data_IF_380058097059
#
_entry.id   IF_380058097059
#
_cell.length_a   1.000
_cell.length_b   1.000
_cell.length_c   1.000
_cell.angle_alpha   90.00
_cell.angle_beta   90.00
_cell.angle_gamma   90.00
#
_symmetry.space_group_name_H-M   'P 1'
#
loop_
_entity.id
_entity.type
_entity.pdbx_description
1 polymer ?
#
# COMPACT_ATOMS: atom_id res chain seq x y z
N UNK A 1 -32.35 15.58 22.13
CA UNK A 1 -32.70 14.57 21.15
C UNK A 1 -33.35 14.99 19.43
N UNK A 2 -32.01 14.88 19.01
CA UNK A 2 -32.41 15.30 17.06
C UNK A 2 -33.15 14.46 16.58
N UNK A 3 -34.01 14.85 16.00
CA UNK A 3 -35.14 13.96 15.01
C UNK A 3 -34.50 13.86 14.15
N UNK A 4 -33.82 12.70 13.69
CA UNK A 4 -33.86 11.98 12.41
C UNK A 4 -34.53 12.30 11.48
N UNK A 5 -33.83 13.41 10.54
CA UNK A 5 -35.03 13.23 9.31
C UNK A 5 -35.07 11.65 8.47
N UNK A 6 -36.57 11.30 9.02
CA UNK A 6 -36.45 9.96 7.76
C UNK A 6 -36.23 10.37 6.44
N UNK A 7 -36.72 11.65 5.63
CA UNK A 7 -36.63 12.07 4.39
C UNK A 7 -34.64 11.50 3.91
N UNK A 8 -34.14 11.89 4.75
CA UNK A 8 -32.56 11.87 4.65
C UNK A 8 -32.10 10.40 4.42
N UNK A 9 -32.76 9.52 5.26
CA UNK A 9 -32.51 7.94 5.70
C UNK A 9 -33.27 7.58 3.50
N UNK A 10 -34.46 7.53 3.65
CA UNK A 10 -34.99 7.51 2.51
C UNK A 10 -34.53 7.54 1.18
N UNK A 11 -33.61 8.56 0.78
CA UNK A 11 -32.50 9.30 -0.33
C UNK A 11 -31.61 8.74 -0.41
N UNK A 12 -31.34 8.17 0.59
CA UNK A 12 -29.94 7.59 0.99
C UNK A 12 -30.12 5.57 0.61
N UNK A 13 -31.63 5.28 1.12
CA UNK A 13 -31.73 3.62 0.57
C UNK A 13 -32.26 3.65 -0.33
N UNK A 14 -33.10 4.73 -1.02
CA UNK A 14 -33.25 4.43 -2.54
C UNK A 14 -32.07 4.68 -3.64
N UNK A 15 -31.19 5.73 -3.78
CA UNK A 15 -29.93 5.53 -4.47
C UNK A 15 -28.98 4.12 -4.25
N UNK A 16 -29.28 3.43 -2.88
CA UNK A 16 -28.35 2.73 -2.95
C UNK A 16 -29.30 1.15 -3.16
N UNK A 17 -30.29 1.30 -3.42
CA UNK A 17 -31.61 0.26 -4.10
C UNK A 17 -31.45 0.12 -5.28
N UNK A 18 -31.34 1.57 -5.74
CA UNK A 18 -31.06 1.75 -7.68
C UNK A 18 -29.66 1.55 -8.33
N UNK A 19 -28.97 1.38 -7.25
CA UNK A 19 -27.48 0.98 -7.57
C UNK A 19 -27.47 -0.52 -7.22
N UNK A 20 -28.18 -1.28 -6.68
CA UNK A 20 -28.45 -2.15 -6.47
C UNK A 20 -29.26 -3.02 -8.04
N UNK A 21 -29.93 -2.46 -7.97
CA UNK A 21 -31.11 -2.65 -9.09
C UNK A 21 -30.63 -2.82 -10.22
N UNK A 22 -29.55 -1.98 -10.80
CA UNK A 22 -28.79 -1.30 -11.77
C UNK A 22 -27.76 -2.35 -12.11
N UNK A 23 -27.47 -3.24 -11.21
CA UNK A 23 -25.98 -4.04 -11.47
C UNK A 23 -24.79 -3.13 -11.99
N UNK A 24 -24.70 -1.60 -11.75
CA UNK A 24 -23.87 -0.94 -11.86
C UNK A 24 -22.85 -1.12 -10.49
N UNK A 25 -21.67 -1.99 -10.94
CA UNK A 25 -20.83 -2.15 -9.86
C UNK A 25 -20.01 -0.34 -9.41
N UNK A 26 -20.12 0.05 -8.09
CA UNK A 26 -19.74 1.50 -8.54
C UNK A 26 -18.16 0.74 -8.44
N UNK A 27 -17.50 0.95 -9.40
CA UNK A 27 -15.74 1.22 -9.43
C UNK A 27 -15.45 2.50 -8.69
N UNK A 28 -14.12 2.08 -7.94
CA UNK A 28 -13.57 3.33 -7.97
C UNK A 28 -13.27 4.61 -8.71
N UNK A 29 -13.73 5.52 -8.22
CA UNK A 29 -13.23 6.69 -9.43
C UNK A 29 -11.70 6.74 -9.45
N UNK A 30 -11.07 6.49 -10.05
CA UNK A 30 -9.67 6.95 -10.53
C UNK A 30 -9.25 8.72 -10.86
N UNK A 31 -8.29 8.99 -9.66
CA UNK A 31 -7.87 10.53 -10.31
C UNK A 31 -7.48 11.17 -8.85
N UNK A 32 -7.73 12.44 -8.73
CA UNK A 32 -7.48 12.91 -7.21
C UNK A 32 -5.73 13.01 -6.41
N UNK A 33 -5.94 13.71 -5.69
CA UNK A 33 -4.47 13.24 -4.71
C UNK A 33 -4.83 13.02 -3.63
N UNK A 34 -4.49 11.71 -2.47
CA UNK A 34 -4.40 11.48 -1.41
C UNK A 34 -3.23 12.30 -1.04
N UNK A 35 -3.36 12.96 0.16
CA UNK A 35 -2.60 13.30 0.99
C UNK A 35 -2.45 12.65 2.35
N UNK A 36 -1.46 12.40 2.90
CA UNK A 36 -1.01 11.85 4.34
C UNK A 36 -0.09 12.88 5.68
N UNK A 37 -0.49 12.87 6.51
CA UNK A 37 0.04 13.47 7.60
C UNK A 37 0.67 12.06 8.46
N UNK A 38 1.89 11.84 8.56
CA UNK A 38 2.78 10.60 9.64
C UNK A 38 4.03 10.95 10.16
N UNK A 39 4.03 9.94 11.15
CA UNK A 39 5.13 9.91 11.81
C UNK A 39 6.49 9.88 11.08
N UNK A 40 7.47 9.95 11.68
CA UNK A 40 9.05 9.64 11.22
C UNK A 40 8.52 8.01 10.34
N UNK A 41 8.15 7.39 11.01
CA UNK A 41 8.54 5.57 11.58
C UNK A 41 7.48 5.37 9.99
N UNK A 42 6.20 6.02 10.08
CA UNK A 42 5.65 5.59 9.17
C UNK A 42 5.63 5.97 7.57
N UNK A 43 6.44 7.68 7.75
CA UNK A 43 6.75 8.15 6.79
C UNK A 43 7.79 7.49 5.37
N UNK A 44 8.54 6.87 6.15
CA UNK A 44 9.66 6.11 5.59
C UNK A 44 9.49 4.52 4.76
N UNK A 45 8.74 4.37 5.39
CA UNK A 45 7.66 2.83 5.35
C UNK A 45 6.74 3.01 4.20
N UNK A 46 5.88 4.54 4.14
CA UNK A 46 4.90 4.65 3.10
C UNK A 46 5.61 5.08 1.66
N UNK A 47 6.61 5.91 1.92
CA UNK A 47 7.37 6.15 0.87
C UNK A 47 8.52 4.74 0.57
N UNK A 48 8.42 3.80 1.11
CA UNK A 48 9.01 2.71 0.46
C UNK A 48 8.47 1.61 -0.23
N UNK A 49 7.22 1.56 0.40
CA UNK A 49 5.99 1.07 -0.07
C UNK A 49 4.91 1.18 -1.08
N UNK A 50 5.28 2.79 -1.74
CA UNK A 50 5.12 3.36 -2.97
C UNK A 50 5.44 3.43 -4.07
N UNK A 51 6.69 3.45 -3.64
CA UNK A 51 8.07 3.16 -4.76
C UNK A 51 8.57 2.27 -5.05
N UNK A 52 8.77 1.21 -4.21
CA UNK A 52 8.93 0.41 -4.59
C UNK A 52 8.33 -1.43 -4.11
N UNK A 53 8.88 -2.42 -4.56
CA UNK A 53 8.08 -3.53 -4.65
C UNK A 53 8.70 -5.13 -4.19
N UNK A 54 8.46 -5.89 -3.19
CA UNK A 54 9.24 -6.54 -2.71
C UNK A 54 9.00 -8.18 -3.73
N UNK A 55 9.68 -9.57 -3.61
CA UNK A 55 9.17 -10.79 -4.11
C UNK A 55 8.15 -10.85 -3.75
N UNK A 56 7.50 -10.89 -2.68
CA UNK A 56 6.29 -11.56 -2.16
C UNK A 56 5.49 -10.54 -1.37
N UNK A 57 4.34 -10.26 -0.84
CA UNK A 57 3.64 -9.38 -0.34
C UNK A 57 2.86 -10.28 1.02
N UNK A 58 2.63 -9.79 2.13
CA UNK A 58 1.65 -10.03 2.91
C UNK A 58 0.30 -9.26 2.59
N UNK A 59 -0.89 -10.13 2.42
CA UNK A 59 -1.84 -9.24 2.43
C UNK A 59 -2.78 -8.96 3.66
N UNK A 60 -3.32 -8.26 4.01
CA UNK A 60 -4.17 -7.67 5.10
C UNK A 60 -5.31 -8.90 5.89
N UNK A 61 -5.69 -10.16 5.29
CA UNK A 61 -6.08 -10.97 6.19
C UNK A 61 -4.66 -11.92 6.55
N UNK A 62 -3.36 -11.45 6.29
CA UNK A 62 -2.27 -12.74 6.77
C UNK A 62 -1.64 -13.52 5.34
N UNK A 63 -2.31 -13.37 4.32
CA UNK A 63 -2.36 -14.53 3.32
C UNK A 63 -1.23 -13.85 2.50
N UNK A 64 0.14 -14.59 2.77
CA UNK A 64 1.14 -14.64 1.24
C UNK A 64 0.91 -14.58 0.31
N UNK A 65 1.04 -13.75 -0.80
CA UNK A 65 1.12 -13.16 -1.94
C UNK A 65 2.22 -13.14 -2.93
N UNK A 66 2.13 -13.52 -3.70
CA UNK A 66 3.57 -12.73 -5.05
C UNK A 66 3.42 -11.61 -5.69
N UNK A 67 4.57 -10.42 -5.40
CA UNK A 67 4.32 -9.24 -6.14
C UNK A 67 4.77 -9.54 -7.50
N UNK A 68 6.52 -9.27 -7.00
CA UNK A 68 7.37 -9.29 -8.22
C UNK A 68 7.50 -10.48 -8.59
N UNK A 69 7.57 -11.86 -7.57
CA UNK A 69 7.28 -13.42 -7.79
C UNK A 69 6.20 -13.82 -8.27
N UNK A 70 5.55 -14.34 -9.11
CA UNK A 70 4.63 -15.27 -9.58
C UNK A 70 4.63 -16.52 -8.51
N UNK A 71 5.69 -17.00 -8.34
CA UNK A 71 5.61 -18.56 -7.75
C UNK A 71 7.20 -18.73 -7.33
N UNK A 72 7.23 -19.52 -6.18
CA UNK A 72 8.57 -20.12 -5.46
C UNK A 72 8.56 -21.24 -5.14
N UNK A 73 9.27 -22.12 -4.78
CA UNK A 73 9.55 -23.62 -4.07
C UNK A 73 10.75 -23.57 -3.35
N UNK A 74 10.97 -24.62 -2.47
CA UNK A 74 12.72 -24.37 -1.88
C UNK A 74 12.61 -25.77 -1.98
N UNK A 75 14.23 -26.63 -1.85
CA UNK A 75 14.42 -27.75 -1.36
C UNK A 75 14.10 -28.14 0.19
N UNK A 76 14.09 -29.49 0.16
CA UNK A 76 13.72 -30.57 1.48
C UNK A 76 14.48 -29.46 2.72
N UNK A 77 15.26 -29.10 3.22
CA UNK A 77 15.73 -28.29 3.67
C UNK A 77 15.69 -26.70 4.09
N UNK A 78 14.79 -26.11 2.64
CA UNK A 78 14.33 -25.05 3.15
C UNK A 78 15.76 -24.27 3.23
N UNK A 79 16.80 -24.12 2.45
CA UNK A 79 17.90 -23.70 2.29
C UNK A 79 18.25 -23.00 0.91
N UNK A 80 17.61 -23.45 -0.14
CA UNK A 80 17.55 -23.41 -1.71
C UNK A 80 15.91 -22.59 -2.48
N UNK A 81 15.86 -21.43 -2.33
CA UNK A 81 14.66 -21.24 -3.00
C UNK A 81 14.54 -20.68 -4.24
N UNK A 82 13.94 -21.50 -5.21
CA UNK A 82 13.65 -20.84 -7.08
C UNK A 82 12.21 -19.84 -6.98
N UNK A 83 12.91 -18.73 -7.10
CA UNK A 83 11.58 -18.12 -7.68
C UNK A 83 11.46 -17.70 -9.13
N UNK A 84 10.17 -17.82 -9.54
CA UNK A 84 10.12 -17.41 -11.16
C UNK A 84 9.46 -15.93 -10.45
N UNK A 85 9.64 -14.74 -11.72
CA UNK A 85 9.24 -13.49 -11.76
C UNK A 85 8.63 -13.03 -12.63
N UNK A 86 8.26 -11.90 -12.63
CA UNK A 86 7.26 -11.41 -13.71
C UNK A 86 8.25 -11.11 -14.98
N UNK A 87 7.34 -11.21 -15.98
CA UNK A 87 8.48 -10.61 -17.17
C UNK A 87 7.27 -9.09 -18.02
N UNK A 88 6.69 -9.31 -17.22
CA UNK A 88 6.08 -7.89 -17.74
C UNK A 88 6.10 -6.52 -16.72
N UNK A 89 7.14 -6.23 -15.80
CA UNK A 89 7.70 -5.25 -15.00
C UNK A 89 8.47 -4.32 -15.38
N UNK A 90 9.01 -3.05 -15.54
CA UNK A 90 9.58 -1.97 -15.60
C UNK A 90 9.81 -1.40 -14.45
N UNK A 91 11.27 -0.64 -14.18
CA UNK A 91 10.89 0.29 -12.59
C UNK A 91 11.14 1.37 -13.41
N UNK A 92 10.84 2.43 -12.70
CA UNK A 92 10.45 4.08 -12.91
C UNK A 92 11.65 4.76 -13.97
N UNK A 93 12.92 4.13 -14.17
CA UNK A 93 13.66 4.67 -15.20
C UNK A 93 13.39 3.96 -16.48
N UNK A 94 12.90 2.66 -16.33
CA UNK A 94 12.21 2.18 -17.92
C UNK A 94 13.60 1.06 -18.40
N UNK A 95 13.90 0.92 -17.16
CA UNK A 95 14.90 -0.36 -16.93
C UNK A 95 13.83 -1.75 -16.91
N UNK A 96 13.87 -2.95 -17.57
CA UNK A 96 12.86 -3.92 -17.24
C UNK A 96 13.48 -4.92 -16.53
N UNK A 97 12.28 -5.56 -15.32
CA UNK A 97 12.96 -6.03 -14.44
C UNK A 97 13.46 -7.42 -14.49
N UNK A 98 14.00 -7.93 -14.02
CA UNK A 98 14.48 -9.31 -14.21
C UNK A 98 15.67 -9.72 -13.15
N UNK A 99 16.02 -10.93 -13.23
CA UNK A 99 16.98 -11.94 -11.98
C UNK A 99 17.71 -11.52 -11.78
N UNK A 100 18.19 -10.51 -12.56
CA UNK A 100 19.45 -9.62 -12.20
C UNK A 100 19.26 -8.87 -10.84
N UNK A 101 18.27 -8.26 -10.93
CA UNK A 101 17.99 -7.34 -10.29
C UNK A 101 18.02 -7.86 -8.79
N UNK A 102 17.56 -9.15 -8.48
CA UNK A 102 17.54 -9.65 -6.60
C UNK A 102 19.03 -9.75 -6.65
N UNK A 103 20.18 -9.44 -6.99
CA UNK A 103 21.77 -9.27 -6.74
C UNK A 103 21.63 -8.31 -5.52
N UNK A 104 20.31 -7.16 -5.51
CA UNK A 104 20.17 -5.71 -5.00
C UNK A 104 20.04 -6.50 -3.28
N UNK A 105 19.59 -8.07 -2.97
CA UNK A 105 19.17 -8.55 -1.79
C UNK A 105 20.56 -8.15 -1.18
N UNK A 106 20.03 -8.58 0.20
CA UNK A 106 21.80 -8.98 1.09
C UNK A 106 21.47 -10.26 1.36
N UNK A 107 21.35 -11.13 0.18
CA UNK A 107 21.63 -12.83 0.09
C UNK A 107 22.52 -13.32 -1.02
N UNK A 108 22.62 -14.46 -0.81
CA UNK A 108 23.39 -15.08 -2.19
C UNK A 108 22.09 -15.49 -3.03
N UNK A 109 22.34 -14.62 -4.26
CA UNK A 109 21.31 -14.78 -5.46
C UNK A 109 22.06 -15.67 -6.76
N UNK A 110 21.75 -16.83 -7.33
CA UNK A 110 22.14 -17.57 -8.54
C UNK A 110 20.73 -17.05 -9.55
N UNK A 111 21.74 -16.29 -10.40
CA UNK A 111 20.61 -16.14 -11.25
C UNK A 111 20.33 -17.52 -12.53
N UNK A 112 19.25 -17.90 -12.72
CA UNK A 112 19.72 -19.14 -13.52
C UNK A 112 19.03 -18.31 -15.29
N UNK A 113 18.20 -17.73 -15.63
CA UNK A 113 17.67 -17.07 -16.48
C UNK A 113 16.85 -15.72 -16.37
N UNK A 114 16.90 -14.68 -16.88
CA UNK A 114 15.72 -13.61 -17.02
C UNK A 114 15.16 -13.69 -15.83
N UNK A 115 13.74 -14.63 -15.72
CA UNK A 115 12.75 -14.73 -14.96
C UNK A 115 13.13 -15.80 -13.73
N UNK A 116 14.18 -16.69 -13.74
CA UNK A 116 14.22 -17.59 -12.77
C UNK A 116 15.79 -16.98 -11.85
N UNK A 117 15.40 -16.97 -10.64
CA UNK A 117 16.79 -16.99 -9.95
C UNK A 117 16.44 -17.85 -8.39
N UNK A 118 17.99 -18.49 -8.06
CA UNK A 118 17.56 -19.04 -6.87
C UNK A 118 18.64 -18.21 -5.64
N UNK A 119 17.49 -18.54 -4.78
CA UNK A 119 18.21 -17.36 -3.46
C UNK A 119 18.79 -18.72 -2.64
N UNK A 120 20.15 -18.67 -2.05
CA UNK A 120 20.59 -19.66 -1.33
C UNK A 120 21.00 -19.11 -0.05
N UNK A 121 21.25 -19.55 0.57
CA UNK A 121 20.70 -19.38 2.65
C UNK A 121 22.22 -20.28 3.12
N UNK A 122 22.60 -19.73 4.03
CA UNK A 122 23.67 -20.20 4.79
C UNK A 122 23.41 -21.19 5.99
N UNK A 123 21.64 -21.20 6.65
CA UNK A 123 21.08 -21.33 7.74
C UNK A 123 19.80 -21.97 7.02
N UNK A 124 19.22 -22.62 7.34
CA UNK A 124 17.89 -22.90 6.86
C UNK A 124 16.43 -22.17 7.30
N UNK A 125 15.72 -21.51 6.11
CA UNK A 125 14.54 -20.99 6.94
C UNK A 125 13.00 -21.40 6.06
N UNK A 126 12.48 -21.97 6.40
CA UNK A 126 11.00 -22.27 5.64
C UNK A 126 9.72 -20.99 5.39
N UNK A 127 10.47 -19.94 6.25
CA UNK A 127 9.66 -18.57 6.25
C UNK A 127 10.26 -17.46 5.44
N UNK A 128 11.44 -17.89 4.45
CA UNK A 128 11.68 -16.98 2.99
C UNK A 128 10.68 -15.98 2.56
N UNK A 129 10.23 -16.66 1.83
CA UNK A 129 8.81 -15.98 1.36
C UNK A 129 8.44 -14.97 2.69
N UNK A 130 7.63 -14.85 3.22
CA UNK A 130 7.59 -14.34 4.54
C UNK A 130 8.03 -13.46 4.68
N UNK A 131 9.56 -13.37 5.01
CA UNK A 131 10.94 -12.04 5.17
C UNK A 131 11.07 -11.17 3.89
N UNK A 132 11.02 -11.79 2.93
CA UNK A 132 10.74 -11.18 1.48
C UNK A 132 9.69 -9.94 1.21
N UNK A 133 8.62 -10.22 2.00
CA UNK A 133 7.40 -9.40 2.43
C UNK A 133 7.98 -8.17 3.03
N UNK A 134 8.86 -8.17 4.13
CA UNK A 134 9.31 -7.35 4.75
C UNK A 134 9.77 -5.86 4.33
N UNK A 135 9.74 -4.73 4.77
CA UNK A 135 10.90 -3.61 4.58
C UNK A 135 12.28 -3.92 4.43
N UNK A 136 12.91 -3.71 3.91
CA UNK A 136 14.26 -3.76 3.95
C UNK A 136 14.81 -4.72 2.72
N UNK A 137 13.76 -5.43 1.94
CA UNK A 137 13.93 -6.28 0.92
C UNK A 137 13.37 -5.98 -0.58
N UNK A 138 13.32 -4.46 -0.69
CA UNK A 138 12.74 -3.58 -1.78
C UNK A 138 13.63 -4.33 -3.15
N UNK A 139 12.96 -4.82 -4.21
CA UNK A 139 13.58 -4.82 -5.21
C UNK A 139 13.92 -3.39 -6.00
N UNK A 140 15.66 -2.86 -6.20
CA UNK A 140 15.79 -1.53 -7.04
C UNK A 140 16.87 -1.74 -8.16
N UNK A 141 16.42 -0.82 -9.08
CA UNK A 141 16.97 -1.00 -10.30
C UNK A 141 18.89 -0.52 -9.80
N UNK A 142 19.62 -0.10 -10.71
CA UNK A 142 21.06 0.45 -10.76
C UNK A 142 21.22 1.42 -9.95
N UNK A 143 20.20 2.14 -10.65
CA UNK A 143 20.00 3.97 -10.35
C UNK A 143 19.46 3.83 -9.18
N UNK A 144 18.81 2.90 -8.75
CA UNK A 144 18.03 2.95 -7.31
C UNK A 144 16.75 3.19 -7.82
N UNK A 145 16.26 3.44 -8.93
CA UNK A 145 14.69 3.29 -9.20
C UNK A 145 14.18 2.19 -8.74
N UNK A 146 12.45 2.23 -8.27
CA UNK A 146 11.33 1.17 -8.00
C UNK A 146 10.32 0.96 -9.47
N UNK A 147 10.05 -0.18 -8.74
CA UNK A 147 9.13 -1.06 -9.44
C UNK A 147 7.10 -0.43 -9.15
N UNK A 148 7.49 0.45 -7.95
CA UNK A 148 5.95 0.55 -7.60
C UNK A 148 5.30 1.06 -7.75
N UNK A 149 3.54 1.07 -7.63
CA UNK A 149 2.12 2.09 -8.58
C UNK A 149 2.95 3.68 -8.78
N UNK A 150 3.45 4.05 -7.84
CA UNK A 150 4.27 5.60 -7.74
C UNK A 150 5.63 6.02 -7.82
N UNK A 151 5.90 6.65 -9.03
CA UNK A 151 7.42 7.66 -9.35
C UNK A 151 7.59 8.62 -8.18
N UNK A 152 8.69 8.69 -7.86
CA UNK A 152 8.94 9.75 -6.96
C UNK A 152 9.06 10.86 -8.23
N UNK A 153 8.17 12.25 -7.79
CA UNK A 153 8.59 13.64 -8.41
C UNK A 153 9.18 14.69 -7.43
N UNK A 154 8.93 14.31 -6.29
CA UNK A 154 9.59 15.21 -5.04
C UNK A 154 10.00 14.11 -3.82
N UNK A 155 11.36 14.05 -3.38
CA UNK A 155 11.53 13.92 -2.09
C UNK A 155 12.48 14.58 -1.19
N UNK A 156 12.24 15.03 -0.34
CA UNK A 156 12.81 15.18 0.91
C UNK A 156 12.87 14.57 1.88
N UNK A 157 14.26 13.97 2.08
CA UNK A 157 13.97 12.68 3.55
C UNK A 157 13.80 13.23 4.81
N UNK A 158 12.56 12.04 5.10
CA UNK A 158 12.31 12.28 6.84
C UNK A 158 11.43 13.77 6.61
N UNK A 159 11.05 13.88 5.29
CA UNK A 159 9.89 15.15 5.32
C UNK A 159 9.15 15.20 4.42
N UNK A 160 8.88 15.23 3.25
CA UNK A 160 7.87 15.67 2.53
C UNK A 160 8.18 14.87 1.23
N UNK A 161 7.29 14.17 0.28
CA UNK A 161 7.27 12.98 -0.57
C UNK A 161 5.82 13.49 -1.33
N UNK A 162 6.19 13.32 -2.80
CA UNK A 162 5.15 13.27 -3.46
C UNK A 162 5.60 12.39 -4.92
N UNK A 163 4.77 11.46 -5.17
CA UNK A 163 5.02 10.49 -6.14
C UNK A 163 3.78 10.68 -6.87
N UNK A 164 4.01 10.62 -8.37
CA UNK A 164 3.18 9.98 -9.67
C UNK A 164 2.59 9.02 -9.90
N UNK A 165 1.45 8.70 -10.22
CA UNK A 165 0.89 7.37 -10.48
C UNK A 165 1.75 7.27 -11.66
N UNK A 166 2.37 5.73 -12.10
CA UNK A 166 2.69 5.36 -13.04
C UNK A 166 2.02 4.75 -13.90
N UNK A 167 1.47 4.95 -15.48
CA UNK A 167 0.84 4.93 -16.31
C UNK A 167 1.00 3.57 -16.74
N UNK A 168 -0.01 2.82 -17.14
CA UNK A 168 0.45 1.61 -17.70
C UNK A 168 1.11 0.70 -16.31
N UNK A 169 0.94 0.39 -15.27
CA UNK A 169 1.70 -0.01 -14.33
C UNK A 169 1.11 -1.66 -14.62
N UNK A 170 1.90 -2.62 -14.26
CA UNK A 170 1.49 -3.97 -14.26
C UNK A 170 0.81 -4.55 -13.42
N UNK A 171 0.16 -3.91 -12.13
CA UNK A 171 -1.04 -3.63 -10.97
C UNK A 171 -1.86 -2.94 -11.49
N UNK A 172 -2.86 -3.36 -12.24
CA UNK A 172 -3.94 -2.82 -13.30
C UNK A 172 -4.86 -2.50 -12.35
N UNK A 173 -5.31 -3.06 -11.15
CA UNK A 173 -6.42 -2.76 -10.22
C UNK A 173 -5.88 -2.02 -9.06
N UNK A 174 -4.67 -1.13 -8.92
CA UNK A 174 -4.60 -0.32 -7.99
C UNK A 174 -4.04 0.91 -8.60
N UNK A 175 -3.30 1.96 -7.23
CA UNK A 175 -2.95 2.81 -7.98
C UNK A 175 -4.31 4.18 -8.48
N UNK A 176 -5.47 4.60 -7.25
CA UNK A 176 -6.85 5.08 -7.69
C UNK A 176 -6.62 6.75 -7.66
N UNK A 177 -5.36 7.13 -7.22
CA UNK A 177 -4.84 8.64 -7.18
C UNK A 177 -4.05 8.41 -8.09
N UNK A 178 -4.03 10.32 -9.17
CA UNK A 178 -3.25 10.53 -9.67
C UNK A 178 -1.52 10.90 -8.97
N UNK A 179 -1.63 11.26 -8.13
CA UNK A 179 -0.23 11.38 -7.14
C UNK A 179 -0.80 11.51 -5.45
N UNK A 180 0.04 10.80 -5.61
CA UNK A 180 0.22 11.08 -3.50
C UNK A 180 0.84 12.02 -2.99
N UNK A 181 0.52 12.27 -1.74
CA UNK A 181 1.59 13.77 -0.95
C UNK A 181 1.69 12.98 0.06
N UNK A 182 2.81 12.75 0.79
CA UNK A 182 3.29 12.19 2.37
C UNK A 182 4.05 13.65 2.94
N UNK A 183 3.36 13.84 4.30
CA UNK A 183 3.92 15.26 4.69
C UNK A 183 4.67 14.54 6.55
N UNK A 184 5.71 14.69 6.74
CA UNK A 184 6.13 14.14 7.70
C UNK A 184 5.80 15.02 9.09
N UNK A 185 5.21 14.83 10.19
CA UNK A 185 5.22 15.55 11.47
C UNK A 185 5.01 15.10 12.51
N UNK A 186 6.58 15.22 13.49
CA UNK A 186 6.70 14.38 14.77
C UNK A 186 5.47 14.52 15.51
N UNK A 187 4.51 15.21 15.71
CA UNK A 187 3.70 15.76 16.67
C UNK A 187 2.49 14.91 16.40
N UNK A 188 2.27 14.13 17.49
CA UNK A 188 0.68 13.45 17.18
C UNK A 188 -0.22 14.45 17.00
N UNK A 189 -0.53 15.85 18.22
CA UNK A 189 -1.83 16.46 17.97
C UNK A 189 -1.82 17.47 16.79
N UNK A 190 -0.48 17.25 15.80
CA UNK A 190 -0.52 18.00 14.70
C UNK A 190 -1.12 17.49 14.02
N UNK A 191 -0.96 16.17 13.41
CA UNK A 191 -1.37 15.46 12.32
C UNK A 191 -2.95 15.18 12.68
N UNK A 192 -3.35 15.06 14.03
CA UNK A 192 -4.80 15.17 14.29
C UNK A 192 -5.37 16.35 13.74
N UNK A 193 -4.73 17.16 13.90
CA UNK A 193 -5.42 18.48 13.73
C UNK A 193 -5.28 18.84 12.28
N UNK A 194 -4.31 18.09 11.64
CA UNK A 194 -4.35 18.46 10.06
C UNK A 194 -5.54 17.52 9.35
N UNK A 195 -5.53 16.16 9.77
CA UNK A 195 -7.13 15.46 9.39
C UNK A 195 -8.31 16.28 9.70
N UNK A 196 -8.49 17.26 10.85
CA UNK A 196 -9.57 17.22 11.54
C UNK A 196 -9.81 18.71 10.50
N UNK A 197 -8.84 19.23 10.17
CA UNK A 197 -9.25 20.55 9.48
C UNK A 197 -9.42 20.55 7.50
N UNK A 198 -9.03 19.31 7.18
CA UNK A 198 -9.32 18.43 5.72
C UNK A 198 -8.20 18.89 5.29
N UNK A 199 -6.92 19.01 5.98
CA UNK A 199 -5.77 19.75 5.20
C UNK A 199 -4.50 18.05 4.53
N UNK A 200 -5.11 17.08 5.09
CA UNK A 200 -4.84 15.78 4.60
C UNK A 200 -5.79 14.68 5.04
N UNK A 201 -5.94 13.93 3.96
CA UNK A 201 -6.97 12.77 3.62
C UNK A 201 -6.53 11.32 4.50
N UNK A 202 -5.79 11.82 5.45
CA UNK A 202 -5.24 10.22 6.10
C UNK A 202 -4.04 11.13 7.41
N UNK A 203 -4.15 10.45 8.91
CA UNK A 203 -3.23 11.00 9.39
C UNK A 203 -2.61 9.12 10.61
N UNK A 204 -1.60 9.09 10.74
CA UNK A 204 -1.30 7.73 12.12
C UNK A 204 -1.38 8.80 13.71
N UNK A 205 -1.95 8.35 14.26
CA UNK A 205 -2.51 9.30 15.40
C UNK A 205 -2.42 7.77 16.05
N UNK A 206 -1.81 8.47 17.68
CA UNK A 206 -1.57 7.48 18.64
C UNK A 206 -3.11 7.63 19.86
N UNK A 207 -3.80 8.98 19.74
CA UNK A 207 -4.85 9.14 20.45
C UNK A 207 -6.04 9.49 19.59
N UNK A 208 -7.00 9.06 19.31
CA UNK A 208 -8.66 9.41 19.01
C UNK A 208 -9.49 10.42 19.56
N UNK A 209 -9.08 10.65 20.83
CA UNK A 209 -9.50 11.51 21.52
C UNK A 209 -9.98 12.97 20.67
N UNK A 210 -8.82 13.85 19.69
CA UNK A 210 -8.73 14.58 19.81
C UNK A 210 -9.63 14.98 17.78
N UNK A 211 -9.90 13.94 17.71
CA UNK A 211 -11.41 13.68 16.72
C UNK A 211 -12.52 13.73 17.27
N UNK A 212 -13.14 14.91 16.85
CA UNK A 212 -14.41 15.05 17.98
C UNK A 212 -15.72 14.62 17.42
N UNK A 213 -15.52 13.85 16.16
CA UNK A 213 -16.46 13.11 15.84
C UNK A 213 -16.15 11.82 15.11
N UNK A 214 -15.71 11.16 15.77
CA UNK A 214 -15.40 9.46 14.77
C UNK A 214 -16.45 8.96 14.05
N UNK A 215 -17.58 9.58 13.47
CA UNK A 215 -18.49 9.57 12.27
C UNK A 215 -17.72 9.66 11.48
N UNK A 216 -16.85 10.54 11.01
CA UNK A 216 -16.93 11.58 9.86
C UNK A 216 -15.23 10.86 9.57
N UNK A 217 -14.83 9.80 10.04
CA UNK A 217 -13.52 9.10 9.78
C UNK A 217 -13.70 8.15 10.41
N UNK A 218 -12.94 7.19 9.18
CA UNK A 218 -12.54 5.68 9.37
C UNK A 218 -11.31 5.45 10.48
N UNK A 219 -11.46 4.59 11.70
CA UNK A 219 -9.97 4.45 12.11
C UNK A 219 -9.80 3.03 11.59
N UNK A 220 -8.79 2.91 11.28
CA UNK A 220 -8.13 1.30 11.20
C UNK A 220 -7.08 1.25 12.07
N UNK A 221 -6.65 -0.16 12.67
CA UNK A 221 -6.26 -0.27 13.85
C UNK A 221 -4.51 -0.33 13.22
N UNK A 222 -3.71 -0.05 13.44
CA UNK A 222 -2.31 0.10 13.38
C UNK A 222 -1.57 -1.07 13.37
N UNK A 223 -1.76 -2.49 12.99
CA UNK A 223 -1.17 -3.67 13.26
C UNK A 223 -0.68 -3.54 13.97
N UNK A 224 0.76 -4.17 14.07
CA UNK A 224 1.71 -4.15 15.96
C UNK A 224 1.77 -2.48 16.62
N UNK A 225 1.83 -1.76 15.70
CA UNK A 225 2.13 -0.10 15.85
C UNK A 225 1.18 -0.17 16.88
N UNK A 226 1.15 0.98 17.99
CA UNK A 226 0.46 1.98 19.01
C UNK A 226 -0.58 2.64 18.37
N UNK A 227 0.21 3.16 17.35
CA UNK A 227 -0.76 4.43 16.38
C UNK A 227 -1.87 3.67 15.74
N UNK A 228 -3.17 4.56 15.50
CA UNK A 228 -4.44 4.16 14.30
C UNK A 228 -4.20 4.74 12.98
N UNK A 229 -4.92 4.41 12.24
CA UNK A 229 -4.68 5.29 11.07
C UNK A 229 -6.18 6.21 11.01
N UNK A 230 -5.50 6.89 10.89
CA UNK A 230 -7.10 7.70 10.82
C UNK A 230 -7.47 8.36 9.38
N UNK A 231 -8.48 7.58 8.74
CA UNK A 231 -9.11 7.96 7.15
C UNK A 231 -10.31 9.18 6.69
N UNK A 232 -10.28 9.66 6.18
CA UNK A 232 -11.51 10.49 5.62
C UNK A 232 -12.02 9.85 4.51
N UNK A 233 -13.45 10.01 3.97
CA UNK A 233 -14.01 9.39 3.05
C UNK A 233 -13.26 9.03 1.70
N UNK A 234 -12.30 10.00 1.68
CA UNK A 234 -11.57 10.34 0.31
C UNK A 234 -10.64 9.42 0.66
N UNK A 235 -10.07 8.96 1.27
CA UNK A 235 -9.10 8.00 1.44
C UNK A 235 -9.82 6.34 1.50
N UNK A 236 -10.77 6.62 2.01
CA UNK A 236 -11.67 5.71 2.37
C UNK A 236 -13.23 5.14 2.44
N UNK A 237 -13.40 5.34 1.20
CA UNK A 237 -14.95 5.33 1.10
C UNK A 237 -16.05 4.84 2.57
N UNK A 238 -16.92 5.15 2.31
CA UNK A 238 -17.92 5.02 3.97
C UNK A 238 -18.39 3.50 3.62
N UNK A 239 -18.85 3.51 2.56
CA UNK A 239 -19.95 2.69 2.10
C UNK A 239 -19.66 1.88 0.72
N UNK A 240 -19.96 0.61 0.61
CA UNK A 240 -19.90 -0.13 0.01
C UNK A 240 -20.28 -1.64 -0.68
N UNK A 241 -20.51 -2.32 -1.82
CA UNK A 241 -20.32 -3.41 -1.93
C UNK A 241 -19.45 -4.83 -1.88
N UNK A 242 -19.50 -5.54 -1.28
CA UNK A 242 -18.57 -6.92 -1.00
C UNK A 242 -17.09 -6.98 -1.32
N UNK A 243 -17.07 -6.29 -2.26
CA UNK A 243 -15.56 -6.42 -2.99
C UNK A 243 -14.41 -5.27 -2.99
N UNK A 244 -15.06 -4.30 -2.77
CA UNK A 244 -14.40 -3.07 -2.69
C UNK A 244 -13.76 -2.10 -1.79
N UNK A 245 -14.67 -2.41 -0.57
CA UNK A 245 -13.24 -1.88 0.66
C UNK A 245 -12.01 -3.16 1.14
N UNK A 246 -12.56 -4.13 0.61
CA UNK A 246 -11.88 -5.22 0.85
C UNK A 246 -10.23 -4.78 -0.20
N UNK A 247 -10.58 -4.23 -1.21
CA UNK A 247 -9.21 -3.90 -2.06
C UNK A 247 -8.86 -2.33 -1.62
N UNK A 248 -9.54 -1.65 -1.28
CA UNK A 248 -9.29 -0.33 -0.67
C UNK A 248 -8.30 0.04 0.41
N UNK A 249 -9.18 -1.12 1.65
CA UNK A 249 -8.60 -1.47 2.61
C UNK A 249 -7.12 -2.21 2.69
N UNK A 250 -7.48 -2.97 1.04
CA UNK A 250 -5.69 -3.51 1.18
C UNK A 250 -4.87 -2.71 0.67
N UNK A 251 -5.17 -1.68 -0.18
CA UNK A 251 -4.23 -0.86 -0.42
C UNK A 251 -3.69 0.16 0.87
N UNK A 252 -4.40 0.84 1.83
CA UNK A 252 -4.55 1.46 2.57
C UNK A 252 -3.48 0.54 3.21
N UNK A 253 -3.45 -1.02 3.61
CA UNK A 253 -3.14 -1.99 4.36
C UNK A 253 -1.79 -2.24 4.07
N UNK A 254 -1.56 -2.08 2.90
CA UNK A 254 -0.27 -2.20 2.02
C UNK A 254 0.66 -1.10 1.94
N UNK A 255 -0.04 0.09 2.25
CA UNK A 255 0.81 1.26 2.70
C UNK A 255 1.03 0.91 4.05
N UNK A 256 0.71 0.93 4.87
CA UNK A 256 0.61 1.30 6.49
C UNK A 256 1.04 -0.08 7.18
N UNK A 257 0.95 -1.35 6.54
CA UNK A 257 1.34 -2.76 7.35
C UNK A 257 2.59 -2.99 7.04
N UNK A 258 3.59 -2.78 5.29
CA UNK A 258 4.73 -3.44 5.07
C UNK A 258 5.62 -3.25 5.68
#
# INVERSE_FOLDING_TARGET
>A
MTRIDRRALFTSGAAAALLAATGVSAQPQRGGRLRAALSMLLFDQAVAATVFDNLTEVAADGTLRGDLATGWSSDAQAMRWRFTLRDDVAFHDGEVFSAEHLRSLPMTVEVIDPVTADIVLDTPNPNLPYLLAHPGYEIRSETGAGTGLYAVQKLEPGRHFIGARVANHWKKQSGWFDSVEFVQFSVDAVRSEALRDGMVDVADIAALDPLSDPRDFQILPGGRSPTHIAATSVAVPLSVGKSWPLDNLRMAERWWIS
#
